data_IF_394339521294
#
_entry.id   IF_394339521294
#
_cell.length_a   1.000
_cell.length_b   1.000
_cell.length_c   1.000
_cell.angle_alpha   90.00
_cell.angle_beta   90.00
_cell.angle_gamma   90.00
#
_symmetry.space_group_name_H-M   'P 1'
#
loop_
_entity.id
_entity.type
_entity.pdbx_description
1 polymer ?
#
# COMPACT_ATOMS: atom_id res chain seq x y z
N UNK A 1 -3.18 22.94 15.28
CA UNK A 1 -3.05 21.95 14.00
C UNK A 1 -3.86 20.56 14.19
N UNK A 2 -5.08 20.52 13.97
CA UNK A 2 -5.72 19.18 13.67
C UNK A 2 -4.49 18.15 13.29
N UNK A 3 -4.51 16.97 14.22
CA UNK A 3 -3.50 16.05 13.89
C UNK A 3 -4.17 15.06 12.75
N UNK A 4 -3.55 15.44 11.70
CA UNK A 4 -4.14 14.71 10.53
C UNK A 4 -4.30 13.29 11.00
N UNK A 5 -5.20 13.24 10.03
CA UNK A 5 -6.04 11.29 10.24
C UNK A 5 -4.99 10.45 10.05
N UNK A 6 -3.74 10.95 9.32
CA UNK A 6 -2.23 9.85 9.06
C UNK A 6 -2.28 9.35 10.62
N UNK A 7 -1.96 10.39 11.67
CA UNK A 7 -1.42 9.94 13.09
C UNK A 7 -2.16 9.39 14.23
N UNK A 8 -3.86 8.95 13.52
CA UNK A 8 -4.79 8.24 14.23
C UNK A 8 -5.12 6.69 13.88
N UNK A 9 -4.29 6.30 12.97
CA UNK A 9 -4.97 5.11 11.58
C UNK A 9 -3.91 4.29 12.91
N UNK A 10 -2.92 4.70 13.41
CA UNK A 10 -2.09 3.57 13.71
C UNK A 10 -1.12 3.06 12.74
N UNK A 11 0.07 2.02 12.29
CA UNK A 11 0.82 1.36 11.79
C UNK A 11 -0.05 0.57 11.21
N UNK A 12 0.51 0.95 10.03
CA UNK A 12 0.24 0.20 8.45
C UNK A 12 0.60 -1.11 8.85
N UNK A 13 -0.38 -2.14 8.52
CA UNK A 13 0.17 -3.91 8.75
C UNK A 13 -0.85 -4.77 7.81
N UNK A 14 -0.31 -5.42 7.46
CA UNK A 14 -0.44 -6.32 6.28
C UNK A 14 -2.22 -6.48 6.51
N UNK A 15 -2.77 -6.68 7.52
CA UNK A 15 -4.23 -6.59 7.95
C UNK A 15 -5.14 -5.18 7.29
N UNK A 16 -4.12 -4.48 7.36
CA UNK A 16 -4.70 -2.89 6.88
C UNK A 16 -5.47 -2.99 5.40
N UNK A 17 -6.81 -2.85 5.50
CA UNK A 17 -7.39 -2.60 3.94
C UNK A 17 -7.10 -2.25 2.92
N UNK A 18 -7.28 -2.15 1.57
CA UNK A 18 -7.15 -1.37 0.99
C UNK A 18 -7.92 0.16 0.82
N UNK A 19 -9.34 -0.21 1.41
CA UNK A 19 -9.57 0.93 2.14
C UNK A 19 -9.61 1.78 2.76
N UNK A 20 -9.10 1.47 4.09
CA UNK A 20 -8.63 1.72 4.74
C UNK A 20 -6.90 2.71 4.50
N UNK A 21 -6.41 2.30 3.28
CA UNK A 21 -5.32 3.48 2.76
C UNK A 21 -5.85 4.42 1.76
N UNK A 22 -6.92 3.90 1.38
CA UNK A 22 -7.25 4.83 0.55
C UNK A 22 -8.16 6.13 0.87
N UNK A 23 -8.57 5.84 2.25
CA UNK A 23 -8.89 6.69 3.37
C UNK A 23 -8.08 7.71 4.41
N UNK A 24 -7.15 6.66 4.35
CA UNK A 24 -5.74 7.57 5.00
C UNK A 24 -5.15 8.31 4.05
N UNK A 25 -4.98 8.24 2.77
CA UNK A 25 -4.17 8.93 2.04
C UNK A 25 -5.18 9.39 0.75
N UNK A 26 -5.84 10.66 1.51
CA UNK A 26 -7.00 11.18 0.18
C UNK A 26 -6.36 11.85 -0.85
N UNK A 27 -5.07 12.46 -1.17
CA UNK A 27 -4.55 13.13 -2.08
C UNK A 27 -3.97 12.08 -3.15
N UNK A 28 -4.43 11.05 -2.93
CA UNK A 28 -4.48 9.75 -3.88
C UNK A 28 -2.43 9.19 -3.75
N UNK A 29 -1.95 9.34 -2.89
CA UNK A 29 -0.46 9.00 -2.49
C UNK A 29 -0.45 7.31 -2.80
N UNK A 30 -1.32 6.60 -1.97
CA UNK A 30 -1.77 5.51 -1.92
C UNK A 30 -1.84 5.08 -3.53
N UNK A 31 -3.27 5.09 -4.45
CA UNK A 31 -2.88 5.17 -5.84
C UNK A 31 -1.73 5.39 -6.50
N UNK A 32 -0.96 6.45 -6.38
CA UNK A 32 0.09 6.42 -6.95
C UNK A 32 1.44 5.20 -6.80
N UNK A 33 1.43 5.02 -5.10
CA UNK A 33 1.92 4.00 -5.25
C UNK A 33 1.51 2.49 -5.74
N UNK A 34 0.25 2.02 -5.94
CA UNK A 34 -0.29 1.20 -6.40
C UNK A 34 0.01 1.23 -8.02
N UNK A 35 -0.31 2.42 -8.61
CA UNK A 35 0.41 2.17 -10.20
C UNK A 35 1.96 2.15 -10.42
N UNK A 36 2.71 2.47 -9.65
CA UNK A 36 4.46 2.35 -9.83
C UNK A 36 4.32 1.04 -9.75
N UNK A 37 3.72 -0.24 -8.75
CA UNK A 37 4.01 -1.40 -8.74
C UNK A 37 3.40 -2.13 -9.72
N UNK A 38 2.70 -1.55 -10.39
CA UNK A 38 2.06 -2.17 -11.49
C UNK A 38 0.85 -3.27 -10.98
N UNK A 39 0.46 -2.16 -9.73
CA UNK A 39 -0.86 -2.91 -9.22
C UNK A 39 -2.09 -2.38 -9.49
N UNK A 40 -3.43 -2.62 -10.25
CA UNK A 40 -4.18 -1.29 -10.42
C UNK A 40 -5.55 -1.97 -9.19
N UNK A 41 -5.22 -1.72 -7.97
CA UNK A 41 -5.92 -2.16 -6.74
C UNK A 41 -6.68 -0.92 -6.64
N UNK A 42 -6.48 -0.04 -6.78
CA UNK A 42 -7.77 1.46 -6.83
C UNK A 42 -8.49 1.53 -7.64
N UNK A 43 -7.97 0.53 -8.30
CA UNK A 43 -9.22 0.50 -10.03
C UNK A 43 -9.67 -1.00 -9.99
N UNK A 44 -10.00 -1.93 -9.43
CA UNK A 44 -10.29 -3.59 -9.27
C UNK A 44 -11.47 -3.25 -8.55
N UNK A 45 -12.61 -3.61 -9.37
CA UNK A 45 -14.48 -3.79 -8.95
C UNK A 45 -14.18 -4.92 -7.87
N UNK A 46 -12.96 -5.53 -7.32
CA UNK A 46 -13.44 -6.80 -6.78
C UNK A 46 -13.46 -6.77 -5.13
N UNK A 47 -12.34 -5.55 -4.27
CA UNK A 47 -12.43 -6.19 -3.03
C UNK A 47 -11.55 -5.10 -1.98
N UNK A 48 -11.98 -3.97 -2.21
CA UNK A 48 -11.47 -2.41 -1.15
C UNK A 48 -11.17 -3.11 0.27
N UNK A 49 -12.18 -3.71 0.58
CA UNK A 49 -11.67 -4.89 2.04
C UNK A 49 -11.07 -5.66 1.93
N UNK A 50 -10.06 -5.99 1.20
CA UNK A 50 -9.18 -7.06 1.04
C UNK A 50 -8.21 -6.31 1.97
N UNK A 51 -7.43 -7.50 2.75
CA UNK A 51 -5.76 -7.35 3.56
C UNK A 51 -4.93 -7.02 2.29
N UNK A 52 -4.21 -5.79 2.49
CA UNK A 52 -3.29 -5.54 1.80
C UNK A 52 -1.81 -6.65 1.67
N UNK A 53 -1.87 -7.25 2.57
CA UNK A 53 -0.94 -8.46 2.07
C UNK A 53 -1.36 -9.74 1.03
N UNK A 54 -2.86 -9.70 1.65
CA UNK A 54 -3.55 -10.81 0.51
C UNK A 54 -3.80 -10.00 -0.91
N UNK A 55 -3.96 -8.90 -1.42
CA UNK A 55 -3.87 -8.72 -2.44
C UNK A 55 -2.57 -8.43 -2.82
N UNK A 56 -1.11 -8.15 -2.34
CA UNK A 56 -0.17 -8.67 -2.63
C UNK A 56 0.18 -9.81 -3.02
N UNK A 57 -0.40 -11.07 -2.40
CA UNK A 57 0.14 -11.89 -2.82
C UNK A 57 -0.87 -12.32 -4.29
N UNK A 58 -1.96 -11.88 -4.60
CA UNK A 58 -3.01 -12.08 -5.46
C UNK A 58 -2.25 -11.41 -6.87
N UNK A 59 -1.08 -10.45 -6.70
CA UNK A 59 -0.56 -9.59 -7.68
C UNK A 59 0.70 -10.03 -7.83
N UNK A 60 1.13 -11.37 -7.05
CA UNK A 60 2.55 -11.67 -7.22
C UNK A 60 3.74 -11.05 -6.63
N UNK A 61 3.29 -9.93 -5.64
CA UNK A 61 4.36 -9.17 -4.82
C UNK A 61 4.34 -9.39 -3.42
N UNK A 62 5.66 -9.37 -3.06
CA UNK A 62 6.00 -9.25 -1.70
C UNK A 62 5.13 -9.38 -0.74
N UNK A 63 4.38 -9.89 0.15
CA UNK A 63 3.70 -8.92 0.90
C UNK A 63 4.21 -8.09 2.31
N UNK A 64 5.82 -8.61 2.31
CA UNK A 64 6.46 -7.76 3.21
C UNK A 64 6.77 -6.70 2.74
N UNK A 65 7.41 -6.22 1.53
CA UNK A 65 7.81 -5.32 1.09
C UNK A 65 6.82 -4.67 0.40
N UNK A 66 5.37 -5.12 0.12
CA UNK A 66 4.79 -4.07 0.15
C UNK A 66 4.36 -3.30 1.46
N UNK A 67 3.86 -4.09 2.46
CA UNK A 67 3.91 -3.30 3.48
C UNK A 67 4.57 -1.64 4.19
N UNK A 68 5.91 -2.60 4.17
CA UNK A 68 6.96 -1.22 4.25
C UNK A 68 7.00 -0.20 3.30
N UNK A 69 6.68 -0.87 1.96
CA UNK A 69 6.47 1.22 0.85
C UNK A 69 5.65 1.85 1.26
N UNK A 70 4.30 1.34 1.62
CA UNK A 70 3.29 1.71 2.31
C UNK A 70 3.34 2.37 3.55
N UNK A 71 3.96 2.02 4.46
CA UNK A 71 4.14 2.71 5.97
C UNK A 71 5.25 3.71 5.33
N UNK A 72 6.30 3.98 4.65
CA UNK A 72 6.84 5.04 4.10
C UNK A 72 6.27 5.88 3.24
N UNK A 73 5.28 5.89 3.08
CA UNK A 73 3.81 6.70 2.78
C UNK A 73 4.10 7.77 3.76
N UNK A 74 3.77 6.83 5.27
CA UNK A 74 4.04 8.19 6.25
C UNK A 74 4.85 9.34 6.96
N UNK A 75 5.67 8.25 6.35
CA UNK A 75 7.55 9.40 6.59
C UNK A 75 8.23 10.28 5.32
N UNK A 76 6.95 10.49 4.13
CA UNK A 76 7.41 11.39 3.12
C UNK A 76 7.20 10.45 1.87
N UNK A 77 7.28 9.48 2.21
CA UNK A 77 7.08 8.42 0.47
C UNK A 77 8.24 7.15 0.72
N UNK A 78 8.18 5.92 0.02
CA UNK A 78 9.15 4.79 -0.03
C UNK A 78 10.14 5.70 -0.72
N UNK A 79 11.39 5.12 -0.05
CA UNK A 79 13.05 5.39 -1.67
C UNK A 79 12.46 3.80 -2.33
N UNK A 80 13.52 4.68 -3.43
CA UNK A 80 13.90 3.70 -4.53
C UNK A 80 13.88 2.05 -4.30
N UNK A 81 14.53 1.55 -3.28
CA UNK A 81 15.08 0.10 -3.03
C UNK A 81 13.39 0.16 -2.58
N UNK A 82 13.09 0.82 -1.68
CA UNK A 82 11.45 0.26 -1.25
C UNK A 82 10.89 -0.40 -2.29
N UNK A 83 10.97 0.39 -3.14
CA UNK A 83 9.56 0.15 -4.54
C UNK A 83 10.26 -0.77 -5.23
N UNK A 84 11.55 -1.29 -5.81
CA UNK A 84 12.17 -2.04 -6.59
C UNK A 84 11.83 -3.18 -5.81
N UNK A 85 11.85 -3.40 -4.27
CA UNK A 85 11.64 -4.74 -3.32
C UNK A 85 10.25 -4.56 -3.47
N UNK A 86 9.31 -4.13 -3.61
CA UNK A 86 7.86 -4.23 -3.54
C UNK A 86 7.71 -4.41 -4.75
N UNK A 87 7.93 -4.20 -6.04
CA UNK A 87 8.12 -4.34 -7.34
C UNK A 87 8.07 -6.22 -7.69
N UNK A 88 9.46 -6.39 -6.89
CA UNK A 88 10.07 -7.59 -7.11
C UNK A 88 9.33 -8.91 -7.20
N UNK A 89 8.83 -9.14 -8.31
CA UNK A 89 7.36 -10.02 -8.17
C UNK A 89 8.19 -11.54 -7.84
N UNK A 90 7.79 -12.51 -6.95
CA UNK A 90 7.90 -13.60 -6.89
C UNK A 90 7.07 -14.43 -8.00
N UNK A 91 8.39 -14.86 -9.12
CA UNK A 91 8.68 -15.82 -9.93
C UNK A 91 8.77 -17.13 -9.11
N UNK A 92 7.40 -17.67 -8.48
CA UNK A 92 7.48 -19.13 -8.69
C UNK A 92 6.15 -19.86 -8.83
#
# INVERSE_FOLDING_TARGET
>A
MPRSIKNRAGLIRGSTTIEELMIRFPNGEASDLMARLAWPCAHCSGRRDEPLSLAAKRHNNPPWAIVEAFRALDAGGPSERQIVAAANKSSR
#
